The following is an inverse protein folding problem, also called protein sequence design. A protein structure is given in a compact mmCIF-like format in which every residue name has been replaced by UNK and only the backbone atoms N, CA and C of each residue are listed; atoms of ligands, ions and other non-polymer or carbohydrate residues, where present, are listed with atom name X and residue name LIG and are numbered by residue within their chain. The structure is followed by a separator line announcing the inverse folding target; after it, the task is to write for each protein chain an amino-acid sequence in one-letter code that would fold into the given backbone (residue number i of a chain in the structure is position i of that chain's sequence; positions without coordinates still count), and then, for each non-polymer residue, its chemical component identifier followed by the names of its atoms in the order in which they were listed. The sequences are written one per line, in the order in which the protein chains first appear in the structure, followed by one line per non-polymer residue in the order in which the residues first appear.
data_IF_763034134066
#
_entry.id   IF_763034134066
#
_cell.length_a   1.000
_cell.length_b   1.000
_cell.length_c   1.000
_cell.angle_alpha   90.00
_cell.angle_beta   90.00
_cell.angle_gamma   90.00
#
_symmetry.space_group_name_H-M   'P 1'
#
loop_
_entity.id
_entity.type
_entity.pdbx_description
1 polymer ?
#
# COMPACT_ATOMS: atom_id res chain seq x y z
N UNK A 1 -27.48 -10.77 -21.93
CA UNK A 1 -28.29 -10.43 -20.72
C UNK A 1 -27.78 -11.68 -19.76
N UNK A 2 -27.71 -12.93 -20.34
CA UNK A 2 -27.40 -14.11 -19.58
C UNK A 2 -26.40 -14.04 -18.38
N UNK A 3 -25.15 -13.46 -19.28
CA UNK A 3 -23.69 -12.49 -18.45
C UNK A 3 -23.42 -12.01 -17.50
N UNK A 4 -24.48 -10.87 -17.86
CA UNK A 4 -25.21 -9.77 -16.81
C UNK A 4 -25.67 -10.44 -15.81
N UNK A 5 -26.62 -11.71 -15.62
CA UNK A 5 -27.79 -11.89 -14.87
C UNK A 5 -26.44 -13.25 -14.09
N UNK A 6 -25.73 -13.84 -14.58
CA UNK A 6 -24.79 -14.46 -13.74
C UNK A 6 -23.48 -13.61 -13.29
N UNK A 7 -23.70 -12.14 -13.63
CA UNK A 7 -21.95 -11.91 -12.77
C UNK A 7 -22.06 -11.92 -11.56
N UNK A 8 -22.97 -12.19 -11.02
CA UNK A 8 -23.25 -12.24 -9.32
C UNK A 8 -23.23 -13.77 -9.15
N UNK A 9 -23.00 -14.59 -9.50
CA UNK A 9 -23.48 -15.91 -9.57
C UNK A 9 -22.16 -16.44 -8.56
N UNK A 10 -22.68 -16.72 -7.13
CA UNK A 10 -21.77 -17.62 -6.39
C UNK A 10 -20.87 -18.49 -6.80
N UNK A 11 -21.50 -19.68 -7.70
CA UNK A 11 -20.59 -20.96 -7.87
C UNK A 11 -20.06 -20.42 -8.82
N UNK A 12 -20.24 -19.89 -10.15
CA UNK A 12 -19.12 -19.29 -11.21
C UNK A 12 -18.02 -18.40 -10.38
N UNK A 13 -18.39 -17.75 -9.63
CA UNK A 13 -17.41 -16.82 -9.33
C UNK A 13 -16.54 -17.36 -8.10
N UNK A 14 -17.22 -18.33 -7.14
CA UNK A 14 -16.47 -19.04 -6.57
C UNK A 14 -15.25 -20.08 -7.50
N UNK A 15 -16.10 -20.71 -8.59
CA UNK A 15 -14.99 -21.50 -9.69
C UNK A 15 -13.73 -20.81 -10.22
N UNK A 16 -13.98 -19.41 -10.54
CA UNK A 16 -13.32 -18.54 -11.15
C UNK A 16 -12.21 -18.19 -10.56
N UNK A 17 -12.49 -17.74 -8.87
CA UNK A 17 -11.40 -17.34 -7.56
C UNK A 17 -10.72 -18.97 -7.23
N UNK A 18 -11.04 -19.72 -7.18
CA UNK A 18 -10.38 -21.07 -7.18
C UNK A 18 -9.43 -21.62 -8.20
N UNK A 19 -9.96 -20.85 -9.26
CA UNK A 19 -9.20 -21.52 -10.63
C UNK A 19 -7.39 -21.09 -9.94
N UNK A 20 -6.95 -22.40 -10.48
CA UNK A 20 -5.28 -21.97 -10.59
C UNK A 20 -4.95 -22.86 -12.09
N UNK A 21 -4.43 -21.69 -12.73
CA UNK A 21 -3.97 -21.61 -14.06
C UNK A 21 -2.32 -22.69 -13.89
N UNK A 22 -2.33 -23.73 -14.91
CA UNK A 22 -1.36 -24.50 -14.78
C UNK A 22 -0.34 -24.90 -15.77
N UNK A 23 -0.64 -23.48 -16.81
CA UNK A 23 -0.05 -23.41 -18.46
C UNK A 23 1.24 -22.47 -17.79
N UNK A 24 2.62 -23.03 -17.75
CA UNK A 24 3.76 -22.38 -17.50
C UNK A 24 4.30 -21.07 -18.17
N UNK A 25 3.55 -21.27 -19.50
CA UNK A 25 4.00 -20.11 -20.45
C UNK A 25 3.55 -18.81 -20.26
N UNK A 26 2.02 -19.18 -19.70
CA UNK A 26 1.00 -17.94 -19.40
C UNK A 26 1.70 -16.96 -18.64
N UNK A 27 1.40 -15.73 -18.74
CA UNK A 27 1.96 -14.62 -17.79
C UNK A 27 1.24 -14.61 -16.29
N UNK A 28 0.15 -15.41 -16.04
CA UNK A 28 -0.55 -15.81 -14.93
C UNK A 28 0.05 -16.75 -13.92
N UNK A 29 1.05 -17.76 -14.94
CA UNK A 29 1.38 -18.59 -14.36
C UNK A 29 3.08 -17.75 -13.85
N UNK A 30 3.57 -17.21 -14.78
CA UNK A 30 4.74 -16.34 -14.41
C UNK A 30 4.50 -15.21 -13.74
N UNK A 31 4.25 -14.59 -13.28
CA UNK A 31 3.67 -13.86 -12.35
C UNK A 31 2.89 -14.13 -10.92
N UNK A 32 2.65 -15.55 -10.42
CA UNK A 32 2.07 -16.03 -9.86
C UNK A 32 2.24 -15.73 -8.27
N UNK A 33 3.65 -15.46 -8.34
CA UNK A 33 4.13 -14.85 -7.03
C UNK A 33 3.70 -13.85 -6.44
N UNK A 34 3.36 -13.04 -7.27
CA UNK A 34 2.45 -11.57 -6.66
C UNK A 34 1.09 -11.98 -5.78
N UNK A 35 0.80 -13.13 -5.88
CA UNK A 35 -0.63 -13.78 -5.04
C UNK A 35 0.10 -14.26 -3.74
N UNK A 36 1.46 -14.42 -4.01
CA UNK A 36 1.99 -15.29 -2.39
C UNK A 36 2.39 -13.75 -2.10
N UNK A 37 2.57 -12.92 -2.27
CA UNK A 37 2.96 -11.06 -2.00
C UNK A 37 1.74 -10.81 -1.48
N UNK A 38 0.92 -10.69 -1.87
CA UNK A 38 -0.65 -10.23 -2.02
C UNK A 38 -0.85 -11.28 -0.04
N UNK A 39 -0.76 -12.53 -0.46
CA UNK A 39 -1.15 -12.49 0.71
C UNK A 39 -0.60 -12.79 2.18
N UNK A 40 1.10 -12.47 1.61
CA UNK A 40 1.52 -12.56 3.07
C UNK A 40 1.56 -10.85 3.53
N UNK A 41 1.19 -9.88 2.96
CA UNK A 41 1.11 -8.38 3.11
C UNK A 41 -0.21 -8.52 3.63
N UNK A 42 -1.50 -8.88 3.48
CA UNK A 42 -2.90 -8.96 3.76
C UNK A 42 -2.52 -9.64 5.20
N UNK A 43 -2.37 -10.77 5.48
CA UNK A 43 -1.68 -11.40 6.69
C UNK A 43 -1.09 -10.07 7.46
N UNK A 44 -0.37 -9.98 6.90
CA UNK A 44 0.30 -8.88 7.75
C UNK A 44 -0.17 -7.42 8.45
N UNK A 45 -0.73 -7.20 7.18
CA UNK A 45 -1.97 -5.91 7.97
C UNK A 45 -3.14 -6.55 8.85
N UNK A 46 -3.66 -7.89 8.91
CA UNK A 46 -4.42 -8.40 9.73
C UNK A 46 -4.03 -8.13 10.91
N UNK A 47 -2.77 -8.89 10.66
CA UNK A 47 -2.08 -9.22 12.26
C UNK A 47 -2.11 -7.67 12.71
N UNK A 48 -1.49 -7.01 12.21
CA UNK A 48 -0.93 -5.34 12.36
C UNK A 48 -2.47 -4.60 13.14
N UNK A 49 -3.43 -4.53 12.27
CA UNK A 49 -4.90 -4.27 13.23
C UNK A 49 -5.38 -4.75 14.37
N UNK A 50 -4.92 -5.99 14.44
CA UNK A 50 -5.53 -7.08 15.75
C UNK A 50 -4.51 -6.38 16.67
N UNK A 51 -3.08 -6.29 16.64
CA UNK A 51 -2.60 -5.65 17.66
C UNK A 51 -3.21 -4.21 18.09
N UNK A 52 -3.31 -3.59 16.82
CA UNK A 52 -4.18 -1.88 17.62
C UNK A 52 -5.81 -2.02 17.93
N UNK A 53 -6.03 -3.14 17.68
CA UNK A 53 -7.34 -3.23 18.44
C UNK A 53 -7.50 -4.46 19.59
N UNK A 54 -6.23 -4.44 20.50
CA UNK A 54 -6.52 -4.32 22.08
C UNK A 54 -6.98 -3.56 22.74
N UNK A 55 -8.43 -3.55 23.18
CA UNK A 55 -9.03 -2.46 23.77
C UNK A 55 -7.90 -2.14 25.26
N UNK A 56 -7.86 -0.77 25.28
CA UNK A 56 -6.93 -0.22 26.49
C UNK A 56 -7.38 -0.56 27.74
N UNK A 57 -8.17 -1.79 28.50
CA UNK A 57 -8.20 -1.90 29.98
C UNK A 57 -6.99 -2.05 30.52
N UNK A 58 -6.52 -0.78 31.17
CA UNK A 58 -5.90 0.05 31.37
C UNK A 58 -4.72 -0.85 32.99
N UNK A 59 -5.43 -2.18 32.91
CA UNK A 59 -4.08 -2.93 33.73
C UNK A 59 -3.20 -3.34 33.51
N UNK A 60 -2.95 -3.50 31.96
CA UNK A 60 -1.85 -3.90 31.41
C UNK A 60 -0.70 -2.97 30.32
N UNK A 61 -0.79 -1.67 31.03
CA UNK A 61 0.04 -0.41 29.88
C UNK A 61 1.23 -0.64 30.61
N UNK A 62 2.25 -1.74 31.60
CA UNK A 62 2.97 -1.90 31.68
C UNK A 62 3.58 -3.19 30.84
N UNK A 63 2.44 -3.56 30.50
CA UNK A 63 3.22 -5.24 29.69
C UNK A 63 3.25 -4.84 28.16
N UNK A 64 2.17 -3.62 27.62
CA UNK A 64 2.53 -2.77 26.73
C UNK A 64 3.70 -2.00 25.75
N UNK A 65 4.40 -1.56 27.29
CA UNK A 65 5.60 -1.14 26.67
C UNK A 65 7.10 -2.31 26.95
N UNK A 66 6.20 -3.44 27.43
CA UNK A 66 7.27 -4.25 27.74
C UNK A 66 7.31 -4.99 26.41
N UNK A 67 6.19 -5.38 26.19
CA UNK A 67 5.82 -5.96 24.90
C UNK A 67 6.49 -4.73 23.32
N UNK A 68 6.25 -3.78 23.45
CA UNK A 68 6.89 -3.02 22.87
C UNK A 68 8.14 -2.49 22.20
N UNK A 69 8.96 -2.68 23.35
CA UNK A 69 10.57 -2.79 23.73
C UNK A 69 10.78 -4.72 22.94
N UNK A 70 10.44 -5.04 22.38
CA UNK A 70 10.54 -6.52 21.72
C UNK A 70 10.80 -6.23 20.44
N UNK A 71 11.81 -6.71 19.66
CA UNK A 71 12.34 -7.42 18.69
C UNK A 71 11.24 -8.07 17.50
N UNK A 72 10.76 -8.71 18.38
CA UNK A 72 9.57 -9.56 17.73
C UNK A 72 8.02 -8.66 17.50
N UNK A 73 7.99 -8.20 18.65
CA UNK A 73 6.97 -6.90 18.14
C UNK A 73 7.43 -6.03 17.03
N UNK A 74 8.82 -5.49 17.19
CA UNK A 74 8.88 -4.65 15.89
C UNK A 74 8.60 -5.50 14.93
N UNK A 75 8.70 -6.39 14.23
CA UNK A 75 8.40 -7.00 13.27
C UNK A 75 6.96 -7.29 13.08
N UNK A 76 6.18 -7.31 13.97
CA UNK A 76 4.84 -6.93 14.14
C UNK A 76 4.14 -5.47 13.94
N UNK A 77 5.03 -4.45 14.58
CA UNK A 77 4.33 -3.34 14.23
C UNK A 77 4.82 -2.48 12.90
N UNK A 78 5.49 -3.03 12.26
CA UNK A 78 6.21 -2.96 11.20
C UNK A 78 5.09 -3.03 9.55
N UNK A 79 3.99 -4.03 10.39
CA UNK A 79 2.84 -3.80 9.38
C UNK A 79 2.29 -2.74 8.66
N UNK A 80 2.75 -1.48 8.48
CA UNK A 80 2.27 -0.42 7.62
C UNK A 80 3.25 -0.67 6.52
N UNK A 81 4.49 -1.34 6.52
CA UNK A 81 5.23 -1.62 5.44
C UNK A 81 4.28 -2.24 4.34
N UNK A 82 3.51 -3.44 4.73
CA UNK A 82 3.04 -3.81 3.74
C UNK A 82 2.07 -3.39 3.21
N UNK A 83 1.76 -2.21 3.31
CA UNK A 83 1.08 -1.36 2.69
C UNK A 83 1.34 -0.79 1.49
N UNK A 84 2.54 -0.56 1.59
CA UNK A 84 3.56 0.10 0.43
C UNK A 84 3.78 -1.09 -0.49
N UNK A 85 3.93 -2.32 -0.23
CA UNK A 85 3.35 -3.41 -1.33
C UNK A 85 2.30 -3.37 -1.87
N UNK A 86 1.36 -2.97 -1.45
CA UNK A 86 0.28 -3.02 -2.41
C UNK A 86 0.38 -1.90 -3.18
N UNK A 87 0.96 -0.48 -2.47
CA UNK A 87 0.90 0.82 -3.33
C UNK A 87 1.87 0.29 -4.47
N UNK A 88 3.49 -0.05 -4.37
CA UNK A 88 3.77 -0.82 -5.56
C UNK A 88 3.69 -2.23 -6.64
N UNK A 89 2.86 -2.66 -5.49
CA UNK A 89 2.14 -3.65 -6.88
C UNK A 89 0.92 -3.26 -7.26
N UNK A 90 0.49 -2.10 -7.36
CA UNK A 90 -0.38 -1.00 -7.87
C UNK A 90 0.27 -0.24 -9.21
N UNK A 91 1.02 0.20 -8.51
CA UNK A 91 2.10 0.94 -9.40
C UNK A 91 2.55 -0.22 -11.04
N UNK A 92 3.24 -1.10 -10.41
CA UNK A 92 3.96 -2.13 -10.98
C UNK A 92 2.71 -2.81 -12.27
N UNK A 93 1.69 -3.40 -11.89
CA UNK A 93 0.71 -3.64 -12.49
C UNK A 93 0.01 -2.96 -13.48
N UNK A 94 0.04 -1.42 -12.96
CA UNK A 94 -0.32 -0.58 -14.03
C UNK A 94 0.27 -0.63 -14.90
N UNK A 95 2.14 -0.46 -14.73
CA UNK A 95 2.56 0.31 -16.13
C UNK A 95 3.10 -1.36 -16.66
N UNK A 96 2.75 -2.09 -16.01
CA UNK A 96 2.72 -3.61 -17.06
C UNK A 96 1.79 -3.54 -17.96
N UNK A 97 0.83 -3.15 -17.73
CA UNK A 97 -0.27 -3.69 -18.65
C UNK A 97 -0.58 -2.19 -19.60
N UNK A 98 -0.23 -0.92 -19.22
CA UNK A 98 -0.79 0.13 -19.94
C UNK A 98 1.15 0.36 -21.00
N UNK A 99 1.74 -0.05 -20.73
CA UNK A 99 3.19 0.03 -21.74
C UNK A 99 2.93 -0.88 -22.80
N UNK A 100 2.10 -2.10 -22.99
CA UNK A 100 1.84 -2.87 -23.47
C UNK A 100 0.70 -2.53 -25.17
N UNK A 101 -0.14 -1.54 -24.61
CA UNK A 101 -0.94 -0.74 -25.42
C UNK A 101 -0.63 -0.04 -26.21
N UNK A 102 -1.35 0.04 -27.33
CA UNK A 102 -1.05 1.45 -28.49
C UNK A 102 -2.55 1.47 -28.88
N UNK A 103 -2.67 2.68 -28.32
CA UNK A 103 -3.86 3.57 -28.88
C UNK A 103 -3.71 4.88 -28.49
N UNK A 104 -4.04 5.74 -28.84
CA UNK A 104 -3.85 7.03 -28.33
C UNK A 104 -4.13 7.55 -26.52
N UNK A 105 -3.16 8.47 -26.50
CA UNK A 105 -2.27 9.13 -24.96
C UNK A 105 -4.40 9.21 -24.69
N UNK A 106 -5.22 10.05 -25.15
CA UNK A 106 -6.31 10.43 -24.50
C UNK A 106 -7.10 9.56 -24.27
N UNK A 107 -7.05 8.19 -25.24
CA UNK A 107 -8.23 6.92 -24.80
C UNK A 107 -7.86 6.06 -23.86
N UNK A 108 -6.93 6.32 -23.86
CA UNK A 108 -5.65 5.80 -22.97
C UNK A 108 -6.37 5.90 -21.19
N UNK A 109 -6.01 7.45 -21.14
CA UNK A 109 -6.16 7.42 -19.82
C UNK A 109 -7.71 7.98 -19.72
N UNK A 110 -8.95 7.92 -20.73
CA UNK A 110 -10.03 8.48 -20.38
C UNK A 110 -11.13 7.05 -19.82
N UNK A 111 -10.61 5.75 -20.59
CA UNK A 111 -10.51 4.56 -20.65
C UNK A 111 -10.08 3.88 -19.30
N UNK A 112 -8.89 3.96 -19.12
CA UNK A 112 -8.37 3.63 -17.63
C UNK A 112 -9.07 4.47 -16.50
N UNK A 113 -9.18 5.88 -16.39
CA UNK A 113 -9.97 6.37 -15.34
C UNK A 113 -11.45 5.74 -15.52
N UNK A 114 -12.29 5.69 -16.28
CA UNK A 114 -13.87 5.37 -15.91
C UNK A 114 -13.56 3.76 -15.87
N UNK A 115 -12.81 2.88 -15.88
CA UNK A 115 -12.52 1.55 -15.52
C UNK A 115 -12.19 1.64 -14.37
N UNK A 116 -11.50 2.32 -13.68
CA UNK A 116 -10.89 2.40 -12.35
C UNK A 116 -11.68 2.97 -11.74
N UNK A 117 -12.28 3.73 -11.99
CA UNK A 117 -13.34 4.48 -11.05
C UNK A 117 -14.27 3.57 -10.54
N UNK A 118 -15.16 3.15 -12.02
CA UNK A 118 -16.00 1.90 -11.83
C UNK A 118 -15.71 1.00 -10.79
N UNK A 119 -14.37 0.58 -10.77
CA UNK A 119 -13.91 -1.00 -10.27
C UNK A 119 -13.67 -0.69 -8.92
N UNK A 120 -13.53 0.58 -8.74
CA UNK A 120 -13.16 0.46 -6.86
C UNK A 120 -14.53 0.93 -6.53
N UNK A 121 -15.26 1.76 -6.73
CA UNK A 121 -15.90 3.21 -6.58
C UNK A 121 -17.59 2.47 -6.30
N UNK A 122 -17.65 1.53 -7.15
CA UNK A 122 -19.35 0.56 -6.79
C UNK A 122 -19.16 -0.56 -5.77
N UNK A 123 -17.96 -1.14 -5.60
CA UNK A 123 -17.97 -2.23 -4.78
C UNK A 123 -17.65 -1.30 -3.13
N UNK A 124 -17.17 -0.29 -3.03
CA UNK A 124 -17.46 0.15 -2.14
C UNK A 124 -18.71 0.80 -1.69
N UNK A 125 -19.60 1.64 -2.58
CA UNK A 125 -20.58 2.06 -1.98
C UNK A 125 -21.47 0.63 -2.19
N UNK A 126 -21.23 -0.32 -2.81
CA UNK A 126 -21.93 -1.53 -2.23
C UNK A 126 -21.70 -2.18 -0.84
N UNK A 127 -20.64 -2.11 -0.54
CA UNK A 127 -20.32 -2.75 0.83
C UNK A 127 -20.85 -1.86 1.97
N UNK A 128 -20.69 -0.63 1.43
CA UNK A 128 -21.05 0.57 2.82
C UNK A 128 -22.87 0.68 2.44
N UNK A 129 -23.37 0.21 1.70
CA UNK A 129 -24.98 0.48 1.55
C UNK A 129 -25.18 -1.14 1.83
N UNK A 130 -24.55 -2.23 2.17
CA UNK A 130 -24.83 -3.62 2.78
C UNK A 130 -24.69 -3.19 4.13
N UNK A 131 -23.90 -2.20 4.57
CA UNK A 131 -23.90 -2.35 6.34
C UNK A 131 -24.58 -1.69 6.84
N UNK A 132 -25.88 -1.44 6.17
CA UNK A 132 -27.06 -0.91 6.78
C UNK A 132 -27.55 -2.04 7.08
N UNK A 133 -27.29 -2.81 6.69
CA UNK A 133 -28.18 -4.03 7.00
C UNK A 133 -27.47 -5.01 8.14
N UNK A 134 -26.11 -4.44 8.52
CA UNK A 134 -25.56 -5.49 10.17
C UNK A 134 -26.21 -5.56 11.11
N UNK A 135 -27.02 -4.07 11.37
CA UNK A 135 -27.51 -4.19 12.46
C UNK A 135 -28.38 -5.13 12.92
N UNK A 136 -29.26 -5.65 11.80
CA UNK A 136 -30.12 -6.49 11.98
C UNK A 136 -30.30 -7.76 12.25
N UNK A 137 -28.79 -8.53 11.88
CA UNK A 137 -28.06 -9.49 12.30
C UNK A 137 -26.91 -9.90 13.62
N UNK A 138 -26.42 -8.78 14.10
CA UNK A 138 -24.95 -8.52 15.07
C UNK A 138 -25.38 -7.31 16.01
N UNK A 139 -25.08 -7.68 17.14
CA UNK A 139 -25.41 -6.78 18.62
C UNK A 139 -24.11 -7.58 19.28
N UNK A 140 -23.85 -6.41 20.21
CA UNK A 140 -22.90 -6.52 21.25
C UNK A 140 -22.51 -5.02 22.29
N UNK A 141 -21.64 -5.18 22.93
CA UNK A 141 -21.02 -3.87 24.25
C UNK A 141 -21.03 -3.01 23.17
N UNK A 142 -20.09 -2.64 22.16
CA UNK A 142 -19.82 -1.45 21.09
C UNK A 142 -20.58 -1.48 20.05
N UNK A 143 -21.78 -1.93 19.75
CA UNK A 143 -22.65 -1.98 18.36
C UNK A 143 -23.18 -0.61 18.34
N UNK A 144 -23.80 -0.28 19.15
CA UNK A 144 -24.46 1.42 19.31
C UNK A 144 -23.44 2.45 19.25
N UNK A 145 -21.97 2.37 19.79
CA UNK A 145 -21.20 3.71 19.27
C UNK A 145 -20.85 2.99 17.68
N UNK A 146 -20.85 1.73 17.49
CA UNK A 146 -20.10 1.73 15.83
C UNK A 146 -21.38 2.01 14.58
N UNK A 147 -22.28 1.57 15.05
CA UNK A 147 -23.77 2.06 14.19
C UNK A 147 -24.02 3.43 14.02
N UNK A 148 -23.48 4.45 15.00
CA UNK A 148 -23.85 5.92 15.43
C UNK A 148 -22.24 6.16 14.64
N UNK A 149 -21.09 6.00 14.60
CA UNK A 149 -20.24 6.59 13.38
C UNK A 149 -20.76 6.27 12.43
N UNK A 150 -20.99 5.32 12.15
CA UNK A 150 -21.11 4.71 10.63
C UNK A 150 -22.24 5.74 9.98
N UNK A 151 -23.55 5.65 10.61
CA UNK A 151 -24.79 6.84 10.04
C UNK A 151 -24.02 8.13 9.96
N UNK A 152 -23.23 8.60 11.04
CA UNK A 152 -23.02 9.62 10.94
C UNK A 152 -21.61 10.17 9.99
N UNK A 153 -21.02 9.16 9.45
CA UNK A 153 -19.84 9.31 8.20
C UNK A 153 -20.87 9.41 6.91
N UNK A 154 -22.19 8.42 6.98
CA UNK A 154 -22.85 8.87 5.66
C UNK A 154 -23.25 9.12 5.36
N UNK A 155 -23.53 10.11 6.60
CA UNK A 155 -24.48 11.17 6.34
C UNK A 155 -23.79 12.49 5.72
N UNK A 156 -22.58 12.81 6.44
CA UNK A 156 -22.29 13.73 6.24
C UNK A 156 -20.58 13.53 5.58
N UNK A 157 -20.36 12.48 5.04
CA UNK A 157 -19.04 12.49 4.42
C UNK A 157 -18.65 11.45 3.12
N UNK A 158 -20.21 11.15 3.14
CA UNK A 158 -20.28 10.16 1.55
C UNK A 158 -19.82 10.34 0.42
N UNK A 159 -19.62 11.85 0.18
CA UNK A 159 -19.14 12.03 -1.15
C UNK A 159 -18.02 12.34 -1.00
N UNK A 160 -16.94 11.66 -0.35
CA UNK A 160 -15.40 12.07 -0.46
C UNK A 160 -15.04 10.64 -0.90
N UNK A 161 -16.00 9.57 -0.11
CA UNK A 161 -15.37 8.34 -1.19
C UNK A 161 -15.85 8.76 -2.73
N UNK A 162 -16.43 8.83 -3.17
CA UNK A 162 -16.91 8.94 -4.30
C UNK A 162 -16.18 10.06 -5.22
N UNK A 163 -15.62 10.88 -4.36
CA UNK A 163 -14.73 11.89 -5.26
C UNK A 163 -12.75 11.40 -4.83
N UNK A 164 -13.20 10.47 -4.17
CA UNK A 164 -11.71 9.61 -3.90
C UNK A 164 -10.71 10.78 -2.93
N UNK A 165 -11.01 11.39 -2.45
CA UNK A 165 -10.50 12.55 -1.26
C UNK A 165 -10.27 11.97 -0.15
N UNK A 166 -11.05 11.02 0.66
CA UNK A 166 -11.27 10.63 2.08
C UNK A 166 -9.88 10.90 2.83
N UNK A 167 -8.52 10.57 2.26
CA UNK A 167 -7.36 10.96 3.15
C UNK A 167 -7.08 12.27 3.25
N UNK A 168 -7.85 12.98 2.24
CA UNK A 168 -6.97 14.68 3.01
C UNK A 168 -7.94 15.49 4.08
N UNK A 169 -9.00 14.86 4.43
CA UNK A 169 -9.91 14.79 5.63
C UNK A 169 -9.02 14.17 7.12
N UNK A 170 -9.09 14.89 8.29
CA UNK A 170 -8.72 14.36 9.31
C UNK A 170 -9.48 13.35 9.54
N UNK A 171 -9.42 11.99 9.94
CA UNK A 171 -9.63 11.19 10.85
C UNK A 171 -9.76 11.59 12.50
N UNK A 172 -11.11 11.38 12.42
CA UNK A 172 -11.98 11.14 13.73
C UNK A 172 -11.92 9.98 14.68
N UNK A 173 -12.41 10.06 16.00
CA UNK A 173 -12.81 9.15 16.56
C UNK A 173 -13.96 8.69 16.27
N UNK A 174 -14.65 8.97 15.54
CA UNK A 174 -16.12 8.64 14.64
C UNK A 174 -16.07 8.07 13.82
N UNK A 175 -14.58 7.27 13.34
CA UNK A 175 -15.04 6.80 11.75
C UNK A 175 -15.01 5.18 12.14
N UNK A 176 -16.01 4.70 11.55
CA UNK A 176 -16.32 3.43 11.11
C UNK A 176 -15.69 2.71 9.87
N UNK A 177 -15.26 3.29 9.03
CA UNK A 177 -14.17 2.81 8.06
C UNK A 177 -12.99 3.81 7.67
N UNK A 178 -12.27 3.79 8.76
CA UNK A 178 -10.54 4.37 8.99
C UNK A 178 -10.16 3.97 7.69
N UNK A 179 -10.12 2.52 7.28
CA UNK A 179 -8.90 2.04 6.34
C UNK A 179 -9.35 2.83 4.77
N UNK A 180 -10.36 3.34 4.63
CA UNK A 180 -10.76 3.96 3.02
C UNK A 180 -9.91 4.87 2.56
N UNK A 181 -9.25 5.46 3.37
CA UNK A 181 -7.99 6.40 3.27
C UNK A 181 -7.15 6.08 1.59
N UNK A 182 -6.68 4.42 1.90
CA UNK A 182 -6.03 3.90 1.27
C UNK A 182 -6.71 3.74 -0.31
N UNK A 183 -8.12 3.90 -0.28
CA UNK A 183 -8.26 3.74 -1.93
C UNK A 183 -8.37 5.22 -2.84
N UNK A 184 -8.34 6.09 -1.91
CA UNK A 184 -8.13 7.42 -2.34
C UNK A 184 -6.71 7.98 -2.51
N UNK A 185 -5.49 7.27 -1.84
CA UNK A 185 -4.58 7.99 -1.93
C UNK A 185 -4.19 6.83 -3.43
N UNK A 186 -4.53 5.53 -3.52
CA UNK A 186 -3.92 4.66 -4.51
C UNK A 186 -4.90 4.99 -5.90
N UNK A 187 -6.25 5.71 -6.12
CA UNK A 187 -6.82 6.11 -6.60
C UNK A 187 -6.30 7.64 -7.74
N UNK A 188 -5.60 8.30 -6.16
CA UNK A 188 -4.88 9.83 -6.49
C UNK A 188 -3.41 9.38 -7.45
N UNK A 189 -2.50 8.45 -6.70
CA UNK A 189 -1.66 7.79 -7.26
C UNK A 189 -1.73 7.76 -8.74
N UNK A 190 -2.80 6.89 -8.92
CA UNK A 190 -3.22 6.31 -10.39
C UNK A 190 -3.03 7.15 -11.08
N UNK A 191 -3.98 8.42 -10.78
CA UNK A 191 -4.57 9.26 -12.16
C UNK A 191 -2.91 9.64 -12.16
N UNK A 192 -1.93 10.64 -11.72
CA UNK A 192 -0.79 10.94 -11.68
C UNK A 192 0.10 10.21 -12.61
N UNK A 193 0.30 8.47 -12.00
CA UNK A 193 0.61 7.62 -13.20
C UNK A 193 0.19 7.25 -14.56
N UNK A 194 -1.07 7.09 -14.62
CA UNK A 194 -1.95 7.10 -15.90
C UNK A 194 -1.41 8.28 -17.11
N UNK A 195 -1.64 9.20 -16.53
CA UNK A 195 -1.17 10.40 -17.14
C UNK A 195 0.74 10.72 -17.42
N UNK A 196 1.11 9.67 -16.93
CA UNK A 196 3.25 10.04 -17.06
C UNK A 196 3.09 8.83 -18.49
N UNK A 197 2.12 7.75 -17.86
CA UNK A 197 2.26 6.58 -19.16
C UNK A 197 2.20 6.93 -20.36
N UNK A 198 0.70 7.29 -20.54
CA UNK A 198 0.03 7.78 -21.37
C UNK A 198 0.36 9.10 -22.52
N UNK A 199 1.69 9.62 -21.64
CA UNK A 199 1.90 10.85 -22.23
C UNK A 199 3.62 10.41 -22.98
N UNK A 200 4.29 9.74 -21.79
CA UNK A 200 5.52 9.42 -22.29
C UNK A 200 5.52 7.95 -22.64
N UNK A 201 4.46 6.80 -23.76
CA UNK A 201 4.14 5.75 -24.33
C UNK A 201 5.62 5.46 -25.21
N UNK A 202 6.18 6.63 -26.04
CA UNK A 202 6.88 5.84 -27.12
C UNK A 202 8.31 6.15 -26.17
N UNK A 203 8.36 6.38 -25.32
CA UNK A 203 9.85 7.59 -24.24
C UNK A 203 10.07 6.41 -23.36
N UNK A 204 10.14 5.68 -23.26
CA UNK A 204 10.37 4.40 -22.06
C UNK A 204 11.60 4.85 -21.60
N UNK A 205 12.64 5.53 -21.68
CA UNK A 205 13.92 5.66 -21.18
C UNK A 205 13.77 7.32 -20.24
N UNK A 206 12.40 8.00 -20.91
CA UNK A 206 12.21 9.34 -20.33
C UNK A 206 11.58 8.74 -18.87
N UNK A 207 10.26 8.26 -19.76
CA UNK A 207 9.46 7.68 -18.71
C UNK A 207 10.25 7.08 -17.08
N UNK A 208 10.80 6.05 -17.65
CA UNK A 208 11.95 5.42 -16.58
C UNK A 208 12.26 7.01 -15.56
N UNK A 209 12.69 7.54 -16.01
CA UNK A 209 13.54 8.66 -15.34
C UNK A 209 12.46 9.76 -14.44
N UNK A 210 11.80 9.83 -15.69
CA UNK A 210 10.11 10.29 -14.56
C UNK A 210 9.66 9.90 -13.18
N UNK A 211 9.96 8.78 -13.39
CA UNK A 211 9.47 7.88 -12.48
C UNK A 211 10.38 7.78 -11.04
N UNK A 212 11.63 7.87 -11.32
CA UNK A 212 12.68 8.17 -10.82
C UNK A 212 12.51 9.21 -10.10
N UNK A 213 12.05 10.42 -10.70
CA UNK A 213 12.75 11.48 -10.18
C UNK A 213 11.03 11.84 -9.38
N UNK A 214 9.66 11.46 -9.41
CA UNK A 214 8.68 11.61 -8.63
C UNK A 214 8.67 10.30 -7.45
N UNK A 215 9.39 9.46 -7.83
CA UNK A 215 10.45 8.95 -6.62
C UNK A 215 11.01 9.30 -5.41
N UNK A 216 12.16 9.93 -5.80
CA UNK A 216 12.80 10.90 -5.06
C UNK A 216 11.84 12.26 -4.97
N UNK A 217 11.12 13.04 -5.64
CA UNK A 217 10.63 13.88 -5.05
C UNK A 217 9.36 13.88 -4.07
N UNK A 218 9.08 12.61 -3.87
CA UNK A 218 7.96 11.81 -2.63
C UNK A 218 9.25 11.84 -0.96
N UNK A 219 10.06 11.51 -1.53
CA UNK A 219 11.22 11.00 -0.32
C UNK A 219 11.47 11.99 -0.30
N UNK A 220 11.91 13.31 -0.98
CA UNK A 220 12.72 14.21 -0.75
C UNK A 220 11.35 15.51 0.47
N UNK A 221 10.15 14.98 -0.24
CA UNK A 221 9.03 15.98 0.48
C UNK A 221 9.02 15.27 1.65
N UNK A 222 9.14 14.01 1.96
CA UNK A 222 8.81 13.33 3.63
C UNK A 222 9.73 13.32 4.09
N UNK A 223 10.97 13.71 3.87
CA UNK A 223 12.58 14.11 4.75
C UNK A 223 11.93 15.42 5.38
N UNK A 224 11.35 16.65 4.02
CA UNK A 224 11.23 18.11 4.65
C UNK A 224 10.30 17.96 5.57
N UNK A 225 9.05 17.18 5.36
CA UNK A 225 8.04 17.01 6.66
C UNK A 225 8.32 16.67 8.13
N UNK A 226 9.48 15.81 8.20
CA UNK A 226 10.14 15.72 9.28
C UNK A 226 11.11 16.52 9.83
N UNK A 227 11.43 17.47 9.07
CA UNK A 227 12.44 18.44 9.48
C UNK A 227 11.65 19.67 10.02
N UNK A 228 10.46 19.99 10.18
CA UNK A 228 9.28 20.42 11.12
C UNK A 228 9.65 20.39 12.27
N UNK A 229 10.17 19.01 12.85
CA UNK A 229 9.91 18.31 14.36
C UNK A 229 8.18 18.53 14.70
N UNK A 230 7.33 18.05 13.29
CA UNK A 230 5.77 18.23 14.37
C UNK A 230 5.35 17.32 14.34
N UNK A 231 6.45 15.98 12.69
CA UNK A 231 5.78 15.07 12.83
C UNK A 231 7.36 13.92 13.22
N UNK A 232 6.34 12.26 13.22
CA UNK A 232 7.10 11.18 13.44
C UNK A 232 7.89 10.77 12.12
N UNK A 233 8.48 9.33 11.50
CA UNK A 233 8.57 9.13 10.38
C UNK A 233 8.13 7.42 10.00
N UNK A 234 7.38 7.33 11.78
CA UNK A 234 6.35 5.86 11.31
C UNK A 234 5.32 6.58 12.51
N UNK A 235 4.79 5.53 12.18
CA UNK A 235 3.56 5.62 13.16
C UNK A 235 3.64 4.81 14.63
N UNK A 236 3.68 5.43 15.79
CA UNK A 236 4.56 4.46 16.91
C UNK A 236 3.23 3.93 17.43
N UNK A 237 3.39 2.52 17.87
CA UNK A 237 2.46 1.96 18.70
C UNK A 237 2.46 2.72 20.70
N UNK A 238 3.60 3.44 20.79
CA UNK A 238 3.60 3.95 22.27
C UNK A 238 4.23 5.43 21.62
N UNK A 239 3.09 6.77 22.00
CA UNK A 239 3.51 8.06 21.64
C UNK A 239 3.46 8.70 22.93
N UNK A 240 4.67 9.74 23.79
CA UNK A 240 4.25 10.50 24.78
C UNK A 240 3.22 11.40 24.42
N UNK A 241 2.90 12.18 23.09
CA UNK A 241 1.80 12.51 22.34
C UNK A 241 0.88 12.47 21.65
N UNK A 242 -0.52 12.04 21.79
CA UNK A 242 -1.52 11.84 20.96
C UNK A 242 -1.82 12.70 19.75
N UNK A 243 -1.53 13.10 20.07
CA UNK A 243 -2.04 14.69 19.12
C UNK A 243 -0.50 14.42 18.09
N UNK A 244 0.60 14.27 18.04
CA UNK A 244 1.84 13.71 17.35
C UNK A 244 1.40 12.79 16.87
N UNK A 245 0.66 11.55 17.09
CA UNK A 245 0.53 10.40 16.58
C UNK A 245 -0.68 10.31 15.26
N UNK A 246 -2.00 11.22 16.18
CA UNK A 246 -3.23 11.74 14.76
C UNK A 246 -2.75 12.86 14.07
N UNK A 247 -1.69 13.53 14.20
CA UNK A 247 -0.84 14.46 13.44
C UNK A 247 -0.51 14.13 11.91
N UNK A 248 0.55 13.13 12.45
CA UNK A 248 1.24 11.86 12.02
C UNK A 248 0.90 10.99 10.86
N UNK A 249 -0.38 10.58 11.43
CA UNK A 249 -1.32 9.95 10.90
C UNK A 249 -2.44 10.16 9.46
N UNK A 250 -2.63 11.76 10.03
CA UNK A 250 -3.51 12.10 8.81
C UNK A 250 -2.66 13.49 7.93
N UNK A 251 -1.64 13.66 8.85
CA UNK A 251 -1.09 14.49 7.24
C UNK A 251 0.35 13.90 6.60
N UNK A 252 0.67 13.10 7.42
CA UNK A 252 2.16 12.38 6.72
C UNK A 252 1.44 11.32 6.19
N UNK A 253 1.00 9.82 7.20
CA UNK A 253 1.11 8.25 6.86
C UNK A 253 -0.30 8.30 5.10
N UNK A 254 -1.38 9.29 5.65
CA UNK A 254 -2.47 8.98 4.83
C UNK A 254 -2.60 9.50 3.39
N UNK A 255 -0.96 10.57 3.62
CA UNK A 255 -0.95 11.40 2.39
C UNK A 255 -0.31 10.36 0.90
N UNK A 256 -0.73 10.64 -0.14
CA UNK A 256 -0.31 9.74 -1.50
C UNK A 256 1.44 10.43 -1.51
N UNK A 257 1.94 11.69 -1.11
CA UNK A 257 3.24 12.08 -1.11
C UNK A 257 4.00 11.19 -0.26
N UNK A 258 3.60 10.36 0.74
CA UNK A 258 4.43 9.34 1.77
C UNK A 258 4.38 7.86 1.18
N UNK A 259 3.69 7.87 0.32
CA UNK A 259 3.36 5.98 -0.45
C UNK A 259 3.60 6.28 -2.16
N UNK A 260 4.01 7.34 -2.58
CA UNK A 260 4.32 7.45 -4.01
C UNK A 260 5.87 7.10 -4.74
N UNK A 261 6.45 7.19 -3.49
CA UNK A 261 8.23 6.35 -3.64
C UNK A 261 7.77 5.24 -4.08
N UNK A 262 7.66 4.17 -2.99
CA UNK A 262 6.77 2.65 -3.14
C UNK A 262 5.92 2.25 -4.58
N UNK A 263 4.71 3.07 -4.73
CA UNK A 263 4.02 3.62 -6.12
C UNK A 263 4.70 3.21 -7.37
N UNK A 264 5.72 4.52 -7.43
CA UNK A 264 6.54 4.70 -8.73
C UNK A 264 7.31 3.89 -9.18
N UNK A 265 8.02 3.37 -7.64
CA UNK A 265 9.33 2.58 -8.08
C UNK A 265 8.64 1.10 -8.62
N UNK A 266 7.45 0.69 -8.33
CA UNK A 266 6.61 -0.43 -8.94
C UNK A 266 6.45 0.14 -10.69
N UNK A 267 5.96 1.17 -11.00
CA UNK A 267 6.13 1.09 -12.30
C UNK A 267 7.58 1.25 -12.91
N UNK A 268 8.65 1.69 -12.43
CA UNK A 268 9.96 1.33 -12.86
C UNK A 268 10.44 -0.26 -13.02
N UNK A 269 10.21 -0.86 -11.97
CA UNK A 269 10.40 -2.53 -11.78
C UNK A 269 9.57 -2.66 -12.96
N UNK A 270 8.23 -2.04 -13.56
CA UNK A 270 7.23 -3.03 -14.44
C UNK A 270 8.26 -2.25 -16.27
N UNK A 271 8.86 -1.31 -16.15
CA UNK A 271 9.91 -0.51 -17.29
C UNK A 271 10.85 -1.71 -17.38
N UNK A 272 11.71 -1.76 -16.46
CA UNK A 272 12.85 -2.37 -16.51
C UNK A 272 12.85 -3.68 -17.18
N UNK A 273 11.64 -4.62 -16.40
CA UNK A 273 11.26 -5.73 -16.73
C UNK A 273 10.93 -5.85 -18.12
N UNK A 274 10.54 -5.04 -18.78
CA UNK A 274 9.99 -5.01 -20.42
C UNK A 274 11.16 -4.69 -20.66
N UNK A 275 12.13 -3.95 -20.33
CA UNK A 275 13.32 -4.06 -21.33
C UNK A 275 14.45 -4.69 -21.08
N UNK A 276 14.44 -5.77 -19.72
CA UNK A 276 15.80 -6.17 -20.18
C UNK A 276 15.09 -7.99 -19.11
N UNK A 277 14.07 -8.66 -19.62
CA UNK A 277 13.79 -9.68 -19.21
C UNK A 277 14.50 -10.91 -19.77
N UNK A 278 14.82 -10.67 -20.71
CA UNK A 278 16.29 -11.60 -20.66
C UNK A 278 17.67 -11.30 -21.12
N UNK A 279 18.02 -9.97 -20.57
CA UNK A 279 19.25 -9.67 -20.14
C UNK A 279 19.61 -10.91 -18.86
N UNK A 280 20.91 -11.21 -19.44
CA UNK A 280 21.43 -12.91 -18.61
C UNK A 280 22.91 -11.38 -17.63
N UNK A 281 21.98 -12.40 -16.33
CA UNK A 281 22.47 -11.35 -14.85
C UNK A 281 23.52 -12.62 -14.24
N UNK A 282 25.28 -12.08 -14.00
CA UNK A 282 26.25 -13.18 -13.30
C UNK A 282 25.52 -13.70 -12.23
N UNK A 283 26.15 -14.58 -11.85
CA UNK A 283 25.85 -15.66 -10.36
C UNK A 283 25.99 -14.36 -9.32
N UNK A 284 26.91 -13.70 -9.30
CA UNK A 284 27.67 -12.85 -8.47
C UNK A 284 26.78 -11.54 -8.52
N UNK A 285 26.61 -11.06 -9.20
CA UNK A 285 25.54 -9.94 -9.30
C UNK A 285 24.02 -10.28 -8.50
N UNK A 286 23.88 -11.48 -9.13
CA UNK A 286 22.48 -11.92 -8.41
C UNK A 286 22.65 -12.31 -7.06
N UNK A 287 23.83 -12.93 -6.46
CA UNK A 287 23.66 -12.61 -4.77
C UNK A 287 24.38 -11.43 -4.04
N UNK A 288 25.03 -10.72 -4.50
CA UNK A 288 24.80 -8.85 -4.58
C UNK A 288 23.44 -8.41 -4.01
N UNK A 289 22.84 -8.39 -5.35
CA UNK A 289 21.85 -8.04 -4.98
C UNK A 289 20.49 -8.62 -4.07
N UNK A 290 20.42 -9.70 -4.09
CA UNK A 290 20.11 -10.86 -3.14
C UNK A 290 20.16 -10.21 -1.60
N UNK A 291 21.65 -9.63 -1.25
CA UNK A 291 21.60 -9.56 -0.03
C UNK A 291 21.66 -7.91 0.05
N UNK A 292 21.62 -7.46 -0.53
CA UNK A 292 21.65 -5.75 -1.08
C UNK A 292 20.40 -5.87 -0.44
N UNK A 293 19.39 -6.55 -1.02
CA UNK A 293 17.99 -6.57 -0.88
C UNK A 293 17.14 -6.80 0.94
N UNK A 294 17.56 -8.16 0.56
CA UNK A 294 17.40 -8.53 2.20
C UNK A 294 17.63 -7.32 3.59
N UNK A 295 18.99 -7.01 2.83
CA UNK A 295 19.54 -6.17 4.09
C UNK A 295 18.83 -4.96 4.18
N UNK A 296 17.91 -4.34 2.92
CA UNK A 296 17.42 -3.24 2.83
C UNK A 296 15.86 -3.31 3.72
N UNK A 297 15.42 -4.57 3.14
CA UNK A 297 14.23 -5.21 3.77
C UNK A 297 14.18 -5.35 5.46
N UNK A 298 15.78 -5.91 6.17
CA UNK A 298 15.75 -6.12 7.43
C UNK A 298 15.91 -4.66 7.80
N UNK A 299 16.67 -3.82 7.21
CA UNK A 299 16.99 -2.23 7.59
C UNK A 299 15.47 -1.30 8.08
N UNK A 300 14.52 -1.74 6.86
CA UNK A 300 13.34 -1.09 7.24
C UNK A 300 12.47 -1.65 8.41
N UNK A 301 12.75 -2.82 8.55
CA UNK A 301 12.13 -3.60 10.09
C UNK A 301 12.79 -3.31 10.82
N UNK A 302 13.76 -3.62 11.10
CA UNK A 302 14.48 -3.14 12.54
C UNK A 302 14.99 -1.56 12.90
N UNK A 303 15.06 -1.33 12.17
CA UNK A 303 15.26 0.60 12.53
C UNK A 303 13.87 1.14 13.37
N UNK A 304 12.92 0.88 13.07
CA UNK A 304 11.72 1.42 13.52
C UNK A 304 11.61 0.89 14.85
N UNK A 305 12.64 -0.33 15.77
CA UNK A 305 12.46 -0.14 16.86
C UNK A 305 13.01 0.86 17.34
N UNK A 306 13.69 1.97 17.71
CA UNK A 306 13.84 3.09 18.02
C UNK A 306 12.80 3.77 18.50
N UNK A 307 11.75 4.59 17.63
CA UNK A 307 10.55 4.80 17.60
C UNK A 307 9.38 4.02 18.39
N UNK A 308 9.34 2.95 18.80
CA UNK A 308 8.58 1.98 19.12
C UNK A 308 8.18 2.37 20.94
N UNK A 309 9.45 2.59 21.13
CA UNK A 309 9.56 3.05 22.60
C UNK A 309 9.62 4.11 22.89
N UNK A 310 8.30 5.30 21.97
CA UNK A 310 7.95 6.22 22.32
C UNK A 310 8.68 7.59 23.26
N UNK A 311 10.26 7.19 23.10
CA UNK A 311 10.79 8.38 23.72
C UNK A 311 12.06 9.16 22.96
N UNK A 312 11.58 9.21 21.66
CA UNK A 312 12.24 10.18 20.85
C UNK A 312 11.07 11.16 20.37
N UNK A 313 12.06 12.26 20.55
CA UNK A 313 11.50 13.51 20.02
C UNK A 313 11.86 13.97 18.55
N UNK A 314 10.64 14.24 18.04
CA UNK A 314 10.71 14.78 16.57
C UNK A 314 11.92 15.87 16.15
N UNK A 315 12.37 15.81 14.82
CA UNK A 315 12.87 16.64 13.82
C UNK A 315 14.52 16.42 14.37
N UNK A 316 14.58 15.22 14.70
CA UNK A 316 16.33 14.81 14.66
C UNK A 316 16.67 14.36 13.22
N UNK A 317 18.13 13.89 12.67
CA UNK A 317 18.17 13.76 11.35
C UNK A 317 18.33 12.54 11.29
N UNK A 318 17.78 11.73 12.21
CA UNK A 318 17.37 10.47 12.09
C UNK A 318 16.30 10.20 11.70
N UNK A 319 15.33 10.82 12.38
CA UNK A 319 14.11 11.28 11.11
C UNK A 319 14.04 11.54 9.79
N UNK A 320 14.52 12.77 9.80
CA UNK A 320 14.58 13.21 8.09
C UNK A 320 15.55 12.05 7.42
N UNK A 321 16.56 11.11 7.59
CA UNK A 321 17.32 10.09 7.23
C UNK A 321 16.24 8.82 6.94
N UNK A 322 15.32 8.95 7.94
CA UNK A 322 14.32 7.39 7.71
C UNK A 322 13.54 7.93 6.98
N UNK A 323 12.58 8.94 7.33
CA UNK A 323 11.83 9.40 5.81
C UNK A 323 12.38 9.41 4.53
N UNK A 324 13.38 9.85 4.90
CA UNK A 324 13.84 9.68 2.68
C UNK A 324 14.40 8.55 2.50
N UNK A 325 15.09 7.03 3.10
CA UNK A 325 15.39 6.13 2.47
C UNK A 325 14.46 4.76 2.84
N UNK A 326 13.45 4.84 4.08
CA UNK A 326 12.65 3.81 4.20
C UNK A 326 11.54 3.42 3.24
N UNK A 327 11.12 4.25 2.35
CA UNK A 327 10.14 3.58 1.57
C UNK A 327 11.25 3.43 0.09
N UNK A 328 12.08 3.93 0.07
CA UNK A 328 12.45 3.58 -1.10
C UNK A 328 13.78 2.51 -0.82
N UNK A 329 14.34 1.98 0.11
CA UNK A 329 14.91 0.74 0.41
C UNK A 329 14.18 -0.85 0.49
N UNK A 330 12.80 0.03 1.14
CA UNK A 330 11.65 -1.43 0.92
C UNK A 330 10.91 -1.64 -0.41
N UNK A 331 10.98 -0.69 -1.30
CA UNK A 331 10.29 -0.88 -3.05
C UNK A 331 11.80 -1.54 -3.23
N UNK A 332 12.91 -0.82 -3.12
CA UNK A 332 13.99 -1.78 -4.05
C UNK A 332 14.27 -3.44 -3.63
N UNK A 333 14.48 -3.36 -2.06
CA UNK A 333 14.06 -5.14 -2.03
C UNK A 333 12.49 -5.64 -2.77
N UNK A 334 11.54 -4.80 -2.47
CA UNK A 334 10.13 -5.55 -3.44
C UNK A 334 11.00 -5.38 -5.24
N UNK A 335 11.39 -4.61 -5.86
CA UNK A 335 11.80 -4.42 -6.90
C UNK A 335 12.82 -5.28 -7.41
N UNK A 336 13.76 -5.85 -6.40
CA UNK A 336 14.60 -7.47 -7.14
C UNK A 336 14.08 -8.50 -6.68
N UNK A 337 13.16 -8.86 -5.72
CA UNK A 337 12.60 -9.86 -5.57
C UNK A 337 11.57 -9.91 -6.84
N UNK A 338 10.75 -9.30 -7.19
CA UNK A 338 9.84 -9.23 -8.18
C UNK A 338 10.71 -9.20 -9.81
N UNK A 339 11.98 -8.74 -9.79
CA UNK A 339 12.52 -9.08 -11.17
C UNK A 339 12.99 -10.35 -10.93
N UNK A 340 13.91 -10.85 -9.96
CA UNK A 340 14.36 -12.20 -9.05
C UNK A 340 13.04 -13.41 -9.75
N UNK A 341 12.29 -13.37 -8.99
CA UNK A 341 10.52 -14.08 -9.31
C UNK A 341 10.00 -14.19 -10.65
N UNK A 342 9.87 -13.11 -11.56
CA UNK A 342 9.64 -13.34 -13.11
C UNK A 342 10.53 -13.69 -13.98
N UNK A 343 11.43 -14.08 -13.49
CA UNK A 343 12.85 -14.60 -14.01
C UNK A 343 12.84 -15.93 -13.78
N UNK A 344 12.35 -16.76 -12.62
CA UNK A 344 12.52 -18.39 -12.17
C UNK A 344 14.11 -18.49 -11.40
N UNK A 345 14.44 -16.92 -11.24
CA UNK A 345 15.71 -17.21 -10.10
C UNK A 345 15.34 -16.95 -8.68
N UNK A 346 14.21 -17.15 -8.09
CA UNK A 346 13.74 -17.35 -6.71
C UNK A 346 13.98 -18.75 -6.14
N UNK A 347 14.25 -19.43 -6.77
CA UNK A 347 14.61 -21.26 -6.36
C UNK A 347 14.18 -22.60 -7.30
N UNK A 348 13.08 -21.72 -8.20
CA UNK A 348 12.73 -22.84 -8.65
C UNK A 348 14.02 -23.77 -9.49
N UNK A 349 14.92 -24.87 -8.97
CA UNK A 349 15.39 -25.63 -9.64
C UNK A 349 14.88 -26.79 -9.54
#
# INVERSE_FOLDING_TARGET
MVKILCAFSVSRNTRLLLYVNRNKQSEAYCYRFLHGLRFFSLFWIVLGHASMAFDPIISRFANVLEATGSWFFCAFSTAFLSVDTFFYLSGFLLAFNVIKVDFSSWVIIVVALIRRFIRVTIPVVFCLLGFFLVPLFFWGPNSKILYDNYYEEISSRWWQWLLQVRNFYKSSDMECFAHLWYLSTDFQLFVVCIFVLAVLQKRLTLMKWTFVGLSLLCCAFSAWQMQTGKYLPVIPSVVANLNTMADTFNEVYMMPTFHGASYFLGCVTAILLQRYRKAEISLVTEVVMWCASIASAVTCILARHRWNSGGVDPGTWQDVAFAFFDRLLWSLFLSWLTIACARGRAGEH
#
